data_IF_318342501840
#
_entry.id   IF_318342501840
#
_cell.length_a   1.000
_cell.length_b   1.000
_cell.length_c   1.000
_cell.angle_alpha   90.00
_cell.angle_beta   90.00
_cell.angle_gamma   90.00
#
_symmetry.space_group_name_H-M   'P 1'
#
loop_
_entity.id
_entity.type
_entity.pdbx_description
1 polymer ?
#
# COMPACT_ATOMS: atom_id res chain seq x y z
N UNK A 1 23.97 20.10 -29.50
CA UNK A 1 23.83 19.75 -28.15
C UNK A 1 23.45 21.55 -27.84
N UNK A 2 22.62 21.86 -26.48
CA UNK A 2 22.28 20.96 -25.63
C UNK A 2 20.94 19.82 -26.58
N UNK A 3 20.22 19.78 -25.75
CA UNK A 3 19.85 18.96 -24.21
C UNK A 3 19.43 18.25 -23.85
N UNK A 4 19.81 17.00 -23.15
CA UNK A 4 19.12 15.99 -22.47
C UNK A 4 18.21 16.37 -21.44
N UNK A 5 16.96 15.99 -21.81
CA UNK A 5 15.78 16.16 -20.50
C UNK A 5 16.15 14.72 -19.91
N UNK A 6 16.91 14.90 -18.84
CA UNK A 6 16.29 13.73 -17.77
C UNK A 6 15.85 14.07 -16.68
N UNK A 7 14.54 13.83 -17.75
CA UNK A 7 13.30 13.36 -16.51
C UNK A 7 13.62 11.98 -15.57
N UNK A 8 14.47 12.58 -14.76
CA UNK A 8 14.86 12.28 -13.37
C UNK A 8 13.00 11.71 -12.57
N UNK A 9 12.88 10.38 -12.62
CA UNK A 9 11.92 9.80 -11.78
C UNK A 9 12.51 9.10 -10.39
N UNK A 10 13.61 10.19 -10.09
CA UNK A 10 14.03 10.20 -8.34
C UNK A 10 12.45 10.66 -8.05
N UNK A 11 11.28 9.83 -7.69
CA UNK A 11 10.42 10.21 -7.40
C UNK A 11 11.16 9.14 -5.97
N UNK A 12 11.13 10.26 -4.83
CA UNK A 12 11.88 9.65 -3.45
C UNK A 12 11.37 8.89 -2.80
N UNK A 13 12.17 7.61 -2.92
CA UNK A 13 11.69 6.32 -2.37
C UNK A 13 12.10 6.60 -0.47
N UNK A 14 11.56 7.48 -0.16
CA UNK A 14 11.58 6.82 1.23
C UNK A 14 10.09 7.44 2.01
N UNK A 15 9.54 8.37 1.78
CA UNK A 15 8.55 9.11 2.31
C UNK A 15 7.14 9.50 1.85
N UNK A 16 6.64 8.51 0.50
CA UNK A 16 5.11 8.48 0.39
C UNK A 16 4.56 8.24 2.02
N UNK A 17 4.07 8.21 2.59
CA UNK A 17 3.12 8.21 4.04
C UNK A 17 2.31 7.08 3.85
N UNK A 18 2.67 6.02 3.80
CA UNK A 18 2.58 4.59 4.01
C UNK A 18 1.48 4.11 5.02
N UNK A 19 0.40 3.80 4.97
CA UNK A 19 -0.15 2.78 6.19
C UNK A 19 -0.41 1.15 5.84
N UNK A 20 0.71 0.43 6.75
CA UNK A 20 0.32 -1.02 6.33
C UNK A 20 -1.09 -1.61 6.87
N UNK A 21 -1.45 -2.73 6.52
CA UNK A 21 -2.89 -3.37 7.13
C UNK A 21 -2.16 -4.74 7.28
N UNK A 22 -2.13 -4.60 9.08
CA UNK A 22 -1.94 -5.88 9.37
C UNK A 22 -2.62 -7.55 9.17
N UNK A 23 -2.34 -8.48 9.26
CA UNK A 23 -2.29 -9.77 8.85
C UNK A 23 -4.02 -9.83 9.50
N UNK A 24 -4.01 -10.08 10.63
CA UNK A 24 -5.56 -9.62 11.49
C UNK A 24 -6.35 -9.49 10.64
N UNK A 25 -6.49 -7.41 10.25
CA UNK A 25 -6.96 -6.74 9.82
C UNK A 25 -7.25 -7.01 8.32
N UNK A 26 -6.78 -8.08 7.87
CA UNK A 26 -6.57 -8.43 6.30
C UNK A 26 -7.77 -9.11 5.92
N UNK A 27 -8.02 -10.25 7.37
CA UNK A 27 -8.93 -11.12 7.14
C UNK A 27 -10.43 -10.46 7.24
N UNK A 28 -10.63 -9.33 7.78
CA UNK A 28 -11.44 -8.59 7.69
C UNK A 28 -12.40 -7.76 6.71
N UNK A 29 -11.17 -7.66 5.63
CA UNK A 29 -11.52 -6.76 4.51
C UNK A 29 -11.67 -7.52 3.15
N UNK A 30 -12.62 -7.83 2.87
CA UNK A 30 -12.97 -9.29 2.31
C UNK A 30 -12.85 -8.62 0.40
N UNK A 31 -12.87 -7.43 0.65
CA UNK A 31 -12.47 -6.78 -1.03
C UNK A 31 -10.71 -6.61 -1.26
N UNK A 32 -9.90 -7.36 -0.48
CA UNK A 32 -8.82 -6.83 -0.49
C UNK A 32 -8.44 -8.09 -0.79
N UNK A 33 -8.85 -9.23 0.30
CA UNK A 33 -8.83 -10.32 0.29
C UNK A 33 -9.19 -11.53 -1.21
N UNK A 34 -10.56 -10.84 -1.89
CA UNK A 34 -10.30 -11.28 -3.23
C UNK A 34 -9.54 -10.69 -4.39
N UNK A 35 -8.75 -9.53 -4.11
CA UNK A 35 -7.84 -9.37 -4.98
C UNK A 35 -6.36 -10.02 -5.10
N UNK A 36 -6.07 -10.00 -3.50
CA UNK A 36 -4.94 -11.15 -3.30
C UNK A 36 -4.85 -12.75 -3.57
N UNK A 37 -6.20 -13.32 -3.20
CA UNK A 37 -6.56 -14.80 -3.93
C UNK A 37 -6.48 -14.49 -5.24
N UNK A 38 -7.28 -13.42 -6.25
CA UNK A 38 -6.82 -13.10 -7.52
C UNK A 38 -5.51 -13.40 -8.23
N UNK A 39 -4.61 -12.94 -7.41
CA UNK A 39 -3.22 -12.39 -8.13
C UNK A 39 -2.61 -13.57 -7.33
N UNK A 40 -2.72 -14.45 -6.72
CA UNK A 40 -1.73 -15.63 -5.88
C UNK A 40 -1.47 -15.22 -4.66
N UNK A 41 -1.22 -14.39 -4.06
CA UNK A 41 -0.75 -13.92 -3.18
C UNK A 41 1.00 -13.56 -2.97
N UNK A 42 1.02 -13.24 -4.20
CA UNK A 42 2.50 -12.93 -4.52
C UNK A 42 2.63 -11.36 -4.38
N UNK A 43 2.91 -10.50 -5.68
CA UNK A 43 2.86 -8.80 -5.57
C UNK A 43 2.37 -8.42 -6.60
N UNK A 44 1.69 -7.17 -6.38
CA UNK A 44 0.48 -6.53 -7.52
C UNK A 44 0.53 -5.03 -6.38
N UNK A 45 -0.78 -4.71 -7.16
CA UNK A 45 -1.11 -3.30 -6.75
C UNK A 45 -2.94 -3.34 -6.00
N UNK A 46 -2.79 -2.69 -5.29
CA UNK A 46 -3.91 -2.62 -4.31
C UNK A 46 -5.26 -1.26 -5.56
N UNK A 47 -6.31 -1.94 -5.71
CA UNK A 47 -7.55 -0.61 -6.45
C UNK A 47 -8.42 -0.67 -5.85
N UNK A 48 -9.51 0.13 -6.25
CA UNK A 48 -10.51 0.52 -5.25
C UNK A 48 -11.70 -0.23 -6.13
N UNK A 49 -12.37 -1.19 -5.10
CA UNK A 49 -13.52 -2.24 -5.44
C UNK A 49 -14.36 -1.15 -6.79
N UNK A 50 -14.78 -0.16 -6.34
CA UNK A 50 -15.64 0.73 -7.26
C UNK A 50 -15.27 1.46 -7.92
N UNK A 51 -14.22 1.85 -8.19
CA UNK A 51 -13.30 2.39 -9.31
C UNK A 51 -11.92 1.52 -9.53
N UNK A 52 -12.21 0.71 -10.39
CA UNK A 52 -10.49 -0.59 -10.55
C UNK A 52 -9.13 0.62 -11.72
N UNK A 53 -9.83 1.68 -11.91
CA UNK A 53 -8.77 2.49 -11.98
C UNK A 53 -8.22 3.29 -11.39
N UNK A 54 -8.39 3.34 -9.75
CA UNK A 54 -8.22 4.10 -8.98
C UNK A 54 -6.84 3.01 -7.94
N UNK A 55 -5.75 3.26 -7.85
CA UNK A 55 -5.01 2.47 -7.14
C UNK A 55 -5.17 2.57 -5.73
N UNK A 56 -5.02 2.06 -4.76
CA UNK A 56 -5.02 2.57 -3.46
C UNK A 56 -3.98 2.28 -2.92
N UNK A 57 -3.15 1.10 -2.86
CA UNK A 57 -2.00 0.61 -2.47
C UNK A 57 -1.23 -0.30 -3.42
N UNK A 58 -0.48 -1.02 -2.58
CA UNK A 58 0.23 -2.35 -3.01
C UNK A 58 0.45 -3.36 -2.38
N UNK A 59 1.02 -4.37 -2.37
CA UNK A 59 1.32 -5.36 -1.86
C UNK A 59 2.34 -6.17 -2.84
N UNK A 60 3.37 -6.76 -1.48
CA UNK A 60 5.02 -7.79 -1.49
C UNK A 60 4.64 -8.64 -0.31
N UNK A 61 4.32 -9.71 -1.29
CA UNK A 61 5.30 -11.58 -0.29
C UNK A 61 5.80 -11.86 -0.31
N UNK A 62 6.37 -11.56 -1.67
CA UNK A 62 7.53 -12.03 -2.14
C UNK A 62 9.27 -11.69 -1.44
N UNK A 63 9.25 -10.50 -1.41
CA UNK A 63 10.34 -9.89 -1.49
C UNK A 63 10.58 -9.20 0.01
N UNK A 64 9.72 -9.51 0.64
CA UNK A 64 8.98 -8.56 2.11
C UNK A 64 9.80 -7.32 2.22
N UNK A 65 9.45 -5.93 2.83
CA UNK A 65 9.60 -4.80 2.80
C UNK A 65 10.48 -5.09 4.29
N UNK A 66 11.53 -4.45 4.65
CA UNK A 66 12.14 -3.88 5.79
C UNK A 66 11.91 -2.62 6.32
N UNK A 67 11.72 -2.32 7.40
CA UNK A 67 11.78 -0.87 7.71
C UNK A 67 13.08 -0.06 7.42
N UNK A 68 13.09 1.00 7.66
CA UNK A 68 14.21 2.39 7.53
C UNK A 68 15.64 1.55 8.33
N UNK A 69 14.90 1.91 9.59
CA UNK A 69 15.71 0.90 10.61
C UNK A 69 16.52 -0.07 10.82
N UNK A 70 15.85 -1.18 9.60
CA UNK A 70 16.29 -2.96 9.64
C UNK A 70 15.51 -3.69 10.19
N UNK A 71 15.59 -3.08 11.58
CA UNK A 71 15.34 -3.96 12.58
C UNK A 71 13.86 -4.94 12.41
N UNK A 72 12.74 -4.11 11.76
CA UNK A 72 11.38 -4.95 11.91
C UNK A 72 11.23 -4.86 10.18
N UNK A 73 10.40 -6.20 10.32
CA UNK A 73 9.83 -6.56 8.32
C UNK A 73 8.14 -5.97 8.85
N UNK A 74 8.13 -4.70 7.76
CA UNK A 74 6.71 -4.49 7.25
C UNK A 74 5.64 -5.22 6.71
N UNK A 75 4.51 -5.22 6.94
CA UNK A 75 3.45 -5.84 6.36
C UNK A 75 3.71 -5.64 5.15
N UNK A 76 3.13 -6.65 4.56
CA UNK A 76 3.40 -6.87 3.05
C UNK A 76 2.41 -6.53 2.30
N UNK A 77 1.10 -6.00 2.93
CA UNK A 77 0.01 -5.19 2.36
C UNK A 77 -0.37 -3.62 3.03
N UNK A 78 -0.18 -2.43 2.01
CA UNK A 78 0.33 -1.08 2.43
C UNK A 78 -1.01 -0.38 1.22
N UNK A 79 -1.72 0.73 1.85
CA UNK A 79 -2.06 2.07 1.51
C UNK A 79 -1.26 3.16 1.19
N UNK A 80 -1.67 3.81 0.81
CA UNK A 80 -0.58 4.89 0.16
C UNK A 80 -1.73 6.42 0.93
N UNK A 81 -1.53 6.63 1.78
CA UNK A 81 -2.35 7.87 2.68
C UNK A 81 -3.12 8.70 1.83
N UNK A 82 -2.15 9.49 1.06
CA UNK A 82 -2.91 10.55 -0.02
C UNK A 82 -3.93 10.03 -0.80
N UNK A 83 -3.97 8.95 -1.08
CA UNK A 83 -4.79 7.92 -2.07
C UNK A 83 -6.68 7.58 -0.90
N UNK A 84 -6.24 7.40 0.15
CA UNK A 84 -7.43 7.01 1.35
C UNK A 84 -7.27 7.70 2.26
N UNK A 85 -8.46 8.30 3.10
CA UNK A 85 -8.87 8.96 3.97
C UNK A 85 -9.06 7.87 5.30
N UNK A 86 -8.87 8.52 6.38
CA UNK A 86 -8.70 7.77 7.20
C UNK A 86 -9.35 8.47 8.72
N UNK A 87 -10.77 7.67 8.77
CA UNK A 87 -11.39 8.26 10.16
C UNK A 87 -10.74 7.62 11.03
N UNK A 88 -10.35 8.29 12.14
CA UNK A 88 -10.16 7.32 13.16
C UNK A 88 -11.28 7.00 14.24
N UNK A 89 -11.83 5.52 13.48
CA UNK A 89 -13.27 5.31 14.00
C UNK A 89 -13.88 5.95 15.33
N UNK A 90 -14.69 6.59 15.27
CA UNK A 90 -15.55 6.99 16.26
C UNK A 90 -15.83 6.58 17.47
N UNK A 91 -14.75 7.15 18.28
CA UNK A 91 -15.14 6.36 19.62
C UNK A 91 -16.41 7.17 20.69
N UNK A 92 -17.47 6.68 20.14
CA UNK A 92 -18.99 7.16 20.63
C UNK A 92 -19.06 6.87 22.13
N UNK A 93 -18.58 8.49 22.63
CA UNK A 93 -18.43 8.78 24.18
C UNK A 93 -19.61 8.76 24.59
N UNK A 94 -19.66 7.95 25.87
CA UNK A 94 -21.26 7.65 26.89
C UNK A 94 -22.16 8.80 26.76
#
# INVERSE_FOLDING_TARGET
MPQTFLTSTDRDSDNEPLRFVAENELNSIEWIKQQLDASSWIKGKLVCPCNRGTRLGSYDFVHGSKCACNEHVLPSVHLVKSHVDFEPGSQQSP
#
